data_IF_677775716554
#
_entry.id   IF_677775716554
#
_cell.length_a   1.000
_cell.length_b   1.000
_cell.length_c   1.000
_cell.angle_alpha   90.00
_cell.angle_beta   90.00
_cell.angle_gamma   90.00
#
_symmetry.space_group_name_H-M   'P 1'
#
loop_
_entity.id
_entity.type
_entity.pdbx_description
1 polymer ?
#
# COMPACT_ATOMS: atom_id res chain seq x y z
N UNK A 1 10.57 -5.97 5.18
CA UNK A 1 9.99 -5.08 4.61
C UNK A 1 8.90 -4.40 5.07
N UNK A 2 9.85 -2.67 5.24
CA UNK A 2 8.58 -1.86 5.89
C UNK A 2 7.78 -0.99 4.82
N UNK A 3 6.80 -0.61 4.70
CA UNK A 3 5.77 0.18 4.10
C UNK A 3 5.39 1.10 4.94
N UNK A 4 5.39 2.55 4.21
CA UNK A 4 4.98 3.81 5.43
C UNK A 4 3.62 4.47 4.33
N UNK A 5 2.69 4.04 4.58
CA UNK A 5 1.33 4.27 4.16
C UNK A 5 1.12 5.85 4.70
N UNK A 6 1.21 6.97 3.96
CA UNK A 6 0.62 8.71 4.08
C UNK A 6 -0.75 8.83 3.34
N UNK A 7 -1.64 9.52 3.91
CA UNK A 7 -2.72 9.97 3.53
C UNK A 7 -3.41 11.21 3.62
N UNK A 8 -3.24 12.00 2.26
CA UNK A 8 -3.86 13.28 2.73
C UNK A 8 -5.37 13.64 1.81
N UNK A 9 -6.43 13.82 2.63
CA UNK A 9 -7.77 13.86 2.28
C UNK A 9 -8.52 15.27 2.85
N UNK A 10 -8.45 16.54 2.46
CA UNK A 10 -8.71 17.57 3.16
C UNK A 10 -7.87 18.13 4.27
N UNK A 11 -8.56 18.06 5.13
CA UNK A 11 -7.80 18.43 6.58
C UNK A 11 -7.24 17.51 7.46
N UNK A 12 -7.64 16.19 7.00
CA UNK A 12 -7.06 14.68 7.26
C UNK A 12 -5.51 14.64 6.66
N UNK A 13 -4.92 14.44 7.41
CA UNK A 13 -3.32 14.21 7.43
C UNK A 13 -3.03 12.75 8.60
N UNK A 14 -2.40 11.55 7.57
CA UNK A 14 -2.10 10.69 8.81
C UNK A 14 -0.77 9.79 7.94
N UNK A 15 -0.21 9.21 8.69
CA UNK A 15 0.92 8.78 8.29
C UNK A 15 1.13 7.47 9.07
N UNK A 16 1.63 6.15 8.68
CA UNK A 16 1.92 5.02 9.60
C UNK A 16 2.59 3.86 8.40
N UNK A 17 3.27 3.39 9.92
CA UNK A 17 4.24 2.29 8.97
C UNK A 17 3.58 0.70 9.28
N UNK A 18 3.52 -0.20 8.23
CA UNK A 18 3.30 -1.19 8.19
C UNK A 18 4.23 -2.08 7.77
N UNK A 19 4.63 -3.37 8.36
CA UNK A 19 5.54 -4.05 8.70
C UNK A 19 5.31 -5.70 8.08
N UNK A 20 5.82 -5.88 7.05
CA UNK A 20 6.20 -6.99 6.32
C UNK A 20 7.19 -8.27 6.14
N UNK A 21 6.79 -9.35 6.27
CA UNK A 21 7.91 -10.25 5.90
C UNK A 21 9.16 -9.78 4.72
N UNK A 22 10.67 -9.90 4.67
CA UNK A 22 11.48 -9.56 4.22
C UNK A 22 11.07 -10.53 2.60
N UNK A 23 10.31 -11.91 2.79
CA UNK A 23 10.22 -12.65 1.68
C UNK A 23 8.39 -12.75 1.61
N UNK A 24 7.98 -11.94 2.08
CA UNK A 24 6.45 -11.55 1.43
C UNK A 24 6.45 -11.58 0.39
N UNK A 25 5.32 -12.15 -0.25
CA UNK A 25 4.72 -11.72 -1.56
C UNK A 25 4.25 -10.30 -2.48
N UNK A 26 4.31 -9.67 -3.08
CA UNK A 26 4.14 -7.99 -3.24
C UNK A 26 2.59 -8.29 -3.39
N UNK A 27 1.85 -9.14 -3.76
CA UNK A 27 0.59 -9.37 -4.26
C UNK A 27 -0.48 -9.98 -3.27
N UNK A 28 0.57 -10.56 -1.92
CA UNK A 28 -0.16 -10.90 -0.44
C UNK A 28 0.07 -9.38 0.54
N UNK A 29 0.99 -8.67 0.20
CA UNK A 29 1.22 -7.85 0.85
C UNK A 29 -0.27 -6.61 0.12
N UNK A 30 -0.48 -6.40 -0.94
CA UNK A 30 -1.63 -5.13 -1.46
C UNK A 30 -2.96 -5.48 -0.40
N UNK A 31 -2.73 -7.29 -0.80
CA UNK A 31 -4.30 -8.01 -0.11
C UNK A 31 -4.53 -7.70 1.13
N UNK A 32 -3.59 -7.74 1.96
CA UNK A 32 -3.66 -7.13 3.64
C UNK A 32 -3.33 -5.89 3.57
N UNK A 33 -2.60 -4.65 2.89
CA UNK A 33 -2.36 -3.32 3.12
C UNK A 33 -3.91 -2.39 3.05
N UNK A 34 -4.31 -2.72 2.05
CA UNK A 34 -5.38 -2.03 1.79
C UNK A 34 -6.56 -1.94 2.60
N UNK A 35 -7.10 -3.62 2.56
CA UNK A 35 -7.98 -3.28 3.61
C UNK A 35 -7.93 -3.00 5.00
N UNK A 36 -6.80 -3.04 5.93
CA UNK A 36 -6.36 -2.04 7.16
C UNK A 36 -6.15 -0.63 7.06
N UNK A 37 -6.11 -0.08 5.96
CA UNK A 37 -5.83 1.58 6.02
C UNK A 37 -7.30 1.85 6.76
N UNK A 38 -7.06 3.25 7.28
CA UNK A 38 -7.97 4.39 8.08
C UNK A 38 -9.34 4.63 7.12
N UNK A 39 -8.47 4.20 5.68
CA UNK A 39 -9.77 4.60 4.93
C UNK A 39 -9.84 3.27 4.51
N UNK A 40 -10.58 2.44 4.57
CA UNK A 40 -10.73 0.96 4.01
C UNK A 40 -10.92 0.94 2.82
N UNK A 41 -9.79 0.17 1.35
CA UNK A 41 -10.26 0.53 0.47
C UNK A 41 -10.68 -0.69 0.25
N UNK A 42 -11.73 -0.96 -0.80
CA UNK A 42 -12.77 -1.98 -1.59
C UNK A 42 -10.85 -2.61 -1.99
N UNK A 43 -10.87 -3.92 -1.73
CA UNK A 43 -9.69 -4.89 -2.43
C UNK A 43 -9.72 -4.70 -3.85
N UNK A 44 -8.74 -4.25 -4.74
CA UNK A 44 -9.24 -3.69 -6.42
C UNK A 44 -9.71 -5.29 -6.83
N UNK A 45 -9.79 -5.68 -8.35
CA UNK A 45 -9.90 -6.92 -8.82
C UNK A 45 -8.49 -6.79 -9.01
N UNK A 46 -7.92 -8.72 -9.44
CA UNK A 46 -7.10 -9.57 -9.54
C UNK A 46 -6.02 -8.07 -10.61
N UNK A 47 -6.81 -7.86 -11.50
CA UNK A 47 -5.60 -7.37 -12.77
C UNK A 47 -4.77 -5.69 -12.46
N UNK A 48 -5.63 -5.25 -10.76
CA UNK A 48 -5.38 -4.09 -10.43
C UNK A 48 -4.48 -4.19 -9.15
N UNK A 49 -4.41 -5.18 -8.08
CA UNK A 49 -3.58 -5.92 -7.33
C UNK A 49 -2.44 -6.35 -8.31
N UNK A 50 -2.28 -7.02 -9.37
CA UNK A 50 -0.82 -7.28 -9.71
C UNK A 50 -0.01 -5.65 -10.41
N UNK A 51 -0.70 -4.84 -10.71
CA UNK A 51 -0.38 -3.81 -11.50
C UNK A 51 0.17 -2.96 -10.27
N UNK A 52 -0.70 -2.73 -8.69
CA UNK A 52 0.15 -2.31 -7.66
C UNK A 52 1.11 -3.33 -6.92
N UNK A 53 1.18 -4.29 -7.26
CA UNK A 53 2.15 -5.13 -6.62
C UNK A 53 3.89 -5.04 -7.51
N UNK A 54 3.25 -4.72 -8.88
CA UNK A 54 4.52 -4.34 -9.51
C UNK A 54 4.89 -3.33 -9.48
N UNK A 55 4.05 -2.01 -9.45
CA UNK A 55 4.58 -0.72 -8.94
C UNK A 55 5.62 -0.96 -7.65
N UNK A 56 4.85 -1.51 -6.86
CA UNK A 56 5.60 -1.53 -5.12
C UNK A 56 7.04 -2.41 -5.87
N UNK A 57 7.28 -3.37 -6.64
CA UNK A 57 8.78 -4.08 -6.67
C UNK A 57 9.42 -3.19 -7.17
N UNK A 58 8.78 -2.84 -8.49
CA UNK A 58 10.01 -1.85 -9.40
C UNK A 58 10.23 -0.07 -9.07
N UNK A 59 9.20 0.18 -8.21
CA UNK A 59 9.47 1.37 -8.04
C UNK A 59 9.80 2.07 -6.32
N UNK A 60 9.34 1.22 -6.13
CA UNK A 60 9.24 1.13 -3.86
C UNK A 60 7.78 1.48 -3.84
N UNK A 61 7.06 1.62 -4.78
CA UNK A 61 5.87 2.46 -4.26
C UNK A 61 4.59 2.65 -4.95
N UNK A 62 3.45 3.02 -4.83
CA UNK A 62 2.63 2.83 -5.32
C UNK A 62 1.26 3.69 -4.91
N UNK A 63 0.36 4.13 -5.42
CA UNK A 63 -1.04 5.21 -5.27
C UNK A 63 -1.91 4.64 -5.17
N UNK A 64 -3.14 4.35 -3.77
CA UNK A 64 -4.47 3.99 -4.04
C UNK A 64 -6.04 4.66 -3.68
N UNK A 65 -6.50 4.97 -4.53
CA UNK A 65 -7.50 6.48 -3.67
C UNK A 65 -6.65 7.58 -3.23
N UNK A 66 -6.95 7.42 -1.73
CA UNK A 66 -5.73 9.02 -1.11
C UNK A 66 -4.59 8.74 -0.55
N UNK A 67 -4.32 7.62 -0.57
CA UNK A 67 -3.29 6.92 0.31
C UNK A 67 -1.95 6.77 -0.74
N UNK A 68 -0.81 7.02 -0.28
CA UNK A 68 0.60 6.85 -0.64
C UNK A 68 1.03 5.86 -0.09
N UNK A 69 1.74 4.73 -0.59
CA UNK A 69 2.64 4.07 0.15
C UNK A 69 3.91 3.49 -0.73
N UNK A 70 4.95 3.85 0.29
CA UNK A 70 6.67 3.32 0.01
C UNK A 70 7.24 2.59 0.53
N UNK A 71 8.40 1.89 0.19
CA UNK A 71 8.94 1.06 0.97
C UNK A 71 9.96 2.47 1.70
N UNK A 72 10.21 2.13 3.34
CA UNK A 72 11.18 2.16 3.68
C UNK A 72 12.75 2.14 3.62
N UNK A 73 13.55 2.93 3.17
CA UNK A 73 15.01 2.89 2.90
C UNK A 73 15.86 2.17 3.51
#
# INVERSE_FOLDING_TARGET
MKIIEQIHHGDYQSERTVEFPDDADPAAIIAELLPSSAYCYQVPPPELQEKLAASLTEKGRFEHGWSRFWIEQ
#
